data_IF_761258534319
#
_entry.id   IF_761258534319
#
_cell.length_a   1.000
_cell.length_b   1.000
_cell.length_c   1.000
_cell.angle_alpha   90.00
_cell.angle_beta   90.00
_cell.angle_gamma   90.00
#
_symmetry.space_group_name_H-M   'P 1'
#
loop_
_entity.id
_entity.type
_entity.pdbx_description
1 polymer ?
#
# COMPACT_ATOMS: atom_id res chain seq x y z
N UNK A 1 -7.76 -1.14 -3.08
CA UNK A 1 -6.78 0.33 -2.38
C UNK A 1 -5.61 -0.21 -3.38
N UNK A 2 -4.39 0.67 -3.34
CA UNK A 2 -3.17 0.29 -3.45
C UNK A 2 -2.76 -0.38 -1.76
N UNK A 3 -1.97 -1.51 -2.02
CA UNK A 3 -1.40 -1.95 -1.27
C UNK A 3 0.07 -2.03 -1.38
N UNK A 4 1.05 -2.25 -0.78
CA UNK A 4 2.34 -1.99 -0.67
C UNK A 4 3.50 -2.36 -2.09
N UNK A 5 2.19 -3.20 -2.64
CA UNK A 5 3.09 -2.99 -4.16
C UNK A 5 3.02 -2.15 -4.79
N UNK A 6 1.61 -1.73 -4.92
CA UNK A 6 0.95 -0.51 -5.92
C UNK A 6 1.65 1.14 -5.54
N UNK A 7 1.86 1.04 -3.84
CA UNK A 7 2.65 2.48 -3.44
C UNK A 7 3.92 2.54 -3.46
N UNK A 8 4.67 0.60 -3.53
CA UNK A 8 5.96 1.27 -3.92
C UNK A 8 6.13 1.64 -5.36
N UNK A 9 5.88 1.01 -6.18
CA UNK A 9 6.05 1.23 -7.71
C UNK A 9 5.15 3.02 -8.15
N UNK A 10 4.20 3.38 -7.45
CA UNK A 10 4.05 4.87 -7.39
C UNK A 10 5.55 5.69 -7.03
N UNK A 11 5.30 5.34 -5.92
CA UNK A 11 7.25 5.97 -5.03
C UNK A 11 8.11 6.03 -6.26
N UNK A 12 9.04 4.70 -6.95
CA UNK A 12 10.03 4.46 -7.93
C UNK A 12 9.33 5.57 -8.84
N UNK A 13 8.31 5.54 -9.42
CA UNK A 13 7.88 6.18 -10.40
C UNK A 13 7.90 7.91 -10.84
N UNK A 14 7.67 8.29 -9.76
CA UNK A 14 7.65 9.91 -9.46
C UNK A 14 9.32 10.24 -9.30
N UNK A 15 9.60 9.15 -8.16
CA UNK A 15 10.86 9.42 -8.15
C UNK A 15 12.17 9.97 -8.67
N UNK A 16 12.09 9.48 -9.80
CA UNK A 16 12.51 9.78 -10.89
C UNK A 16 12.64 11.39 -11.44
N UNK A 17 11.65 11.70 -11.42
CA UNK A 17 11.22 12.96 -11.83
C UNK A 17 10.87 13.87 -11.24
N UNK A 18 11.23 13.66 -10.00
CA UNK A 18 11.08 15.15 -8.64
C UNK A 18 12.12 15.15 -7.71
N UNK A 19 13.39 14.10 -7.87
CA UNK A 19 14.15 14.19 -6.79
C UNK A 19 15.21 15.25 -7.26
N UNK A 20 15.25 16.16 -6.24
CA UNK A 20 16.57 17.52 -6.36
C UNK A 20 15.73 18.52 -6.72
N UNK A 21 14.63 18.58 -6.88
CA UNK A 21 13.71 19.58 -7.30
C UNK A 21 13.25 20.38 -5.89
N UNK A 22 12.95 21.59 -6.25
CA UNK A 22 11.81 22.92 -5.15
C UNK A 22 10.57 22.69 -5.36
N UNK A 23 10.09 22.77 -4.56
CA UNK A 23 8.55 23.02 -4.15
C UNK A 23 8.43 24.58 -4.57
N UNK A 24 7.92 25.34 -5.17
CA UNK A 24 7.46 26.29 -5.32
C UNK A 24 6.06 27.06 -5.50
N UNK A 25 5.16 26.36 -5.31
CA UNK A 25 3.51 26.76 -5.05
C UNK A 25 3.62 25.05 -4.87
N UNK A 26 2.23 25.61 -4.25
CA UNK A 26 1.21 24.43 -3.42
C UNK A 26 -0.56 25.37 -4.52
N UNK A 27 -1.02 24.44 -5.25
CA UNK A 27 -2.44 24.49 -4.74
C UNK A 27 -3.31 23.29 -4.11
N UNK A 28 -3.73 23.65 -3.57
CA UNK A 28 -4.65 22.66 -2.40
C UNK A 28 -6.53 23.06 -2.68
N UNK A 29 -6.70 22.19 -3.90
CA UNK A 29 -8.10 22.42 -4.25
C UNK A 29 -8.86 21.50 -3.05
N UNK A 30 -8.73 20.63 -2.65
CA UNK A 30 -10.12 19.68 -1.41
C UNK A 30 -9.11 19.94 -0.27
N UNK A 31 -9.57 21.29 1.00
CA UNK A 31 -9.12 21.31 2.22
C UNK A 31 -8.78 19.69 3.05
N UNK A 32 -9.77 18.74 3.00
CA UNK A 32 -9.99 17.68 3.46
C UNK A 32 -9.03 16.76 2.84
N UNK A 33 -8.53 17.09 1.75
CA UNK A 33 -6.97 16.30 1.81
C UNK A 33 -6.01 15.99 2.62
N UNK A 34 -5.63 17.51 3.32
CA UNK A 34 -4.48 17.50 4.19
C UNK A 34 -5.39 16.66 5.67
N UNK A 35 -4.63 15.93 6.29
CA UNK A 35 -5.04 15.78 7.35
C UNK A 35 -4.34 16.67 8.23
N UNK A 36 -2.66 17.42 7.91
CA UNK A 36 -1.79 18.20 9.14
C UNK A 36 -0.76 18.71 7.90
N UNK A 37 -0.40 19.65 7.88
CA UNK A 37 -1.36 21.14 9.02
C UNK A 37 -2.55 21.44 8.27
N UNK A 38 -3.10 23.14 8.41
CA UNK A 38 -4.20 23.67 8.25
C UNK A 38 -3.49 23.79 6.86
N UNK A 39 -4.64 24.25 5.78
CA UNK A 39 -4.18 24.50 4.37
C UNK A 39 -2.90 26.17 4.56
N UNK A 40 -3.37 27.08 4.85
CA UNK A 40 -2.27 28.42 5.12
C UNK A 40 -1.05 27.76 5.73
N UNK A 41 -1.18 27.18 6.88
CA UNK A 41 0.78 26.82 7.04
C UNK A 41 1.34 26.01 6.15
N UNK A 42 0.28 24.97 5.53
CA UNK A 42 0.66 24.29 4.63
C UNK A 42 1.73 24.48 3.19
N UNK A 43 0.91 26.01 2.96
CA UNK A 43 1.22 26.53 1.65
C UNK A 43 2.83 27.16 2.50
N UNK A 44 2.46 27.62 3.39
CA UNK A 44 3.71 28.65 3.89
C UNK A 44 4.99 27.52 4.23
N UNK A 45 4.98 26.47 4.89
CA UNK A 45 5.82 25.44 5.21
C UNK A 45 6.42 24.50 3.69
N UNK A 46 5.92 24.59 2.95
CA UNK A 46 6.30 23.74 1.70
C UNK A 46 6.60 24.27 1.02
N UNK A 47 6.49 25.72 0.61
CA UNK A 47 7.39 26.46 -0.27
C UNK A 47 8.23 26.78 -0.20
N UNK A 48 9.68 26.28 -1.04
CA UNK A 48 11.35 26.37 -1.12
C UNK A 48 11.74 24.95 -0.33
N UNK A 49 10.68 24.26 -0.44
CA UNK A 49 11.44 22.89 0.26
C UNK A 49 12.00 21.83 -0.82
N UNK A 50 13.34 21.97 -0.39
CA UNK A 50 14.05 20.62 -1.67
C UNK A 50 13.51 19.13 -1.43
N UNK A 51 13.17 18.78 -2.42
CA UNK A 51 12.81 16.93 -2.43
C UNK A 51 14.48 16.39 -2.48
N UNK A 52 14.63 15.57 -0.67
CA UNK A 52 15.64 14.97 -1.08
C UNK A 52 15.85 13.68 -1.20
N UNK A 53 14.67 13.11 -1.12
CA UNK A 53 14.65 11.59 -1.66
C UNK A 53 13.25 11.36 -1.26
N UNK A 54 12.90 10.12 -1.53
CA UNK A 54 11.25 9.29 -1.55
C UNK A 54 11.83 7.90 -1.51
N UNK A 55 11.15 7.48 -0.17
CA UNK A 55 10.88 6.61 0.76
C UNK A 55 9.29 6.14 0.73
N UNK A 56 8.85 4.20 1.24
CA UNK A 56 7.81 3.92 1.39
C UNK A 56 7.85 3.28 2.73
N UNK A 57 6.58 3.36 3.17
CA UNK A 57 6.83 3.05 4.53
C UNK A 57 4.82 2.22 4.64
N UNK A 58 4.83 0.89 4.63
CA UNK A 58 3.72 0.76 4.92
C UNK A 58 2.87 1.10 3.12
N UNK A 59 1.54 1.91 3.34
CA UNK A 59 1.06 2.27 2.41
C UNK A 59 1.03 3.75 2.15
N UNK A 60 2.42 4.34 2.59
CA UNK A 60 2.41 5.59 2.64
C UNK A 60 3.77 5.86 1.84
N UNK A 61 3.50 7.04 0.87
CA UNK A 61 4.37 7.76 0.32
C UNK A 61 5.24 8.62 1.01
N UNK A 62 6.43 8.65 1.36
CA UNK A 62 6.78 10.10 2.31
C UNK A 62 8.06 10.45 1.14
N UNK A 63 8.13 11.35 1.03
CA UNK A 63 8.79 12.78 0.09
C UNK A 63 9.42 12.97 1.06
N UNK A 64 10.99 12.74 1.33
CA UNK A 64 11.98 13.70 1.99
C UNK A 64 12.02 14.92 1.29
N UNK A 65 12.01 16.14 2.64
CA UNK A 65 12.30 17.70 2.26
C UNK A 65 13.29 17.83 3.15
N UNK A 66 13.84 19.43 2.74
CA UNK A 66 14.99 19.87 3.60
C UNK A 66 14.44 19.48 4.83
N UNK A 67 13.53 20.18 5.54
CA UNK A 67 13.20 20.12 7.17
C UNK A 67 11.56 19.46 7.21
N UNK A 68 11.09 18.66 6.52
CA UNK A 68 9.88 18.33 6.73
C UNK A 68 9.74 16.73 5.80
N UNK A 69 8.90 16.11 6.17
CA UNK A 69 8.48 14.86 5.50
C UNK A 69 6.59 15.16 4.82
N UNK A 70 6.91 14.74 3.39
CA UNK A 70 5.39 14.72 2.96
C UNK A 70 4.82 13.46 3.14
N UNK A 71 3.84 13.09 3.74
CA UNK A 71 3.42 11.74 4.00
C UNK A 71 2.11 11.64 2.50
N UNK A 72 2.45 10.60 2.30
CA UNK A 72 0.94 10.79 0.94
C UNK A 72 0.39 8.83 1.41
N UNK A 73 -0.83 8.66 1.84
CA UNK A 73 -2.00 7.66 1.72
C UNK A 73 -2.54 8.07 0.82
N UNK A 74 -2.54 6.96 -0.11
CA UNK A 74 -3.65 7.39 -1.33
C UNK A 74 -4.65 6.62 -1.81
N UNK A 75 -4.93 5.68 -0.39
CA UNK A 75 -6.24 5.11 0.07
C UNK A 75 -6.97 4.16 -1.20
N UNK A 76 -8.04 4.68 -1.30
CA UNK A 76 -9.13 3.69 -2.59
C UNK A 76 -8.81 4.24 -4.22
N UNK A 77 -8.69 5.42 -4.12
CA UNK A 77 -8.69 6.41 -5.79
C UNK A 77 -7.25 7.16 -5.31
N UNK A 78 -6.73 7.00 -4.79
CA UNK A 78 -5.08 8.23 -4.74
C UNK A 78 -4.10 7.96 -6.38
N UNK A 79 -4.00 8.27 -6.77
CA UNK A 79 -2.64 8.12 -7.42
C UNK A 79 -2.24 10.01 -7.75
N UNK A 80 -0.42 9.83 -7.62
CA UNK A 80 0.58 10.74 -7.78
C UNK A 80 0.87 10.73 -9.62
N UNK A 81 0.69 11.41 -10.44
CA UNK A 81 1.35 12.27 -11.23
C UNK A 81 2.44 12.77 -10.89
N UNK A 82 3.49 13.16 -12.54
CA UNK A 82 4.29 14.18 -12.78
C UNK A 82 4.27 14.67 -13.80
N UNK A 83 3.74 16.07 -13.91
CA UNK A 83 3.27 16.25 -15.66
C UNK A 83 4.53 17.56 -16.27
N UNK A 84 4.51 17.50 -17.06
CA UNK A 84 5.77 18.55 -17.74
C UNK A 84 5.13 19.78 -17.62
N UNK A 85 5.39 20.76 -17.50
CA UNK A 85 5.15 22.36 -17.91
C UNK A 85 3.59 22.59 -16.60
N UNK A 86 3.22 23.59 -16.94
CA UNK A 86 2.22 24.03 -15.82
C UNK A 86 0.81 23.89 -16.35
N UNK A 87 0.62 22.40 -16.02
CA UNK A 87 -0.80 21.94 -17.29
C UNK A 87 -2.20 22.24 -16.59
N UNK A 88 -3.26 22.48 -16.78
CA UNK A 88 -4.49 22.98 -16.48
C UNK A 88 -4.86 21.59 -15.41
N UNK A 89 -5.37 22.26 -14.14
CA UNK A 89 -5.82 21.21 -12.85
C UNK A 89 -6.83 20.29 -13.98
N UNK A 90 -6.85 18.72 -13.17
CA UNK A 90 -7.79 18.11 -13.68
C UNK A 90 -9.03 18.19 -12.49
N UNK A 91 -10.69 17.89 -12.91
CA UNK A 91 -11.65 17.28 -12.17
C UNK A 91 -11.63 16.64 -11.12
N UNK A 92 -10.48 16.16 -10.53
CA UNK A 92 -10.15 14.96 -9.06
C UNK A 92 -8.62 15.69 -8.45
N UNK A 93 -8.07 16.59 -9.26
CA UNK A 93 -6.91 17.06 -8.30
C UNK A 93 -7.19 17.44 -7.24
N UNK A 94 -6.69 17.23 -6.00
CA UNK A 94 -6.60 17.63 -4.98
C UNK A 94 -5.79 18.29 -4.37
N UNK A 95 -4.45 18.31 -4.35
CA UNK A 95 -3.33 18.82 -4.56
C UNK A 95 -2.67 18.87 -5.49
N UNK A 96 -1.74 20.11 -5.92
CA UNK A 96 -0.79 20.38 -7.10
C UNK A 96 0.64 20.93 -6.63
N UNK A 97 1.54 20.51 -6.64
CA UNK A 97 2.90 21.22 -6.07
C UNK A 97 3.61 21.31 -7.47
N UNK A 98 3.91 22.62 -7.52
CA UNK A 98 4.66 22.90 -9.05
C UNK A 98 5.76 22.67 -8.08
N UNK A 99 7.48 22.32 -8.89
CA UNK A 99 8.34 21.77 -8.76
C UNK A 99 9.03 22.69 -10.05
N UNK A 100 10.62 23.31 -9.49
CA UNK A 100 10.79 23.60 -10.25
C UNK A 100 12.53 23.00 -9.98
N UNK A 101 13.26 22.92 -11.03
CA UNK A 101 15.00 22.61 -11.25
C UNK A 101 15.93 23.90 -11.66
N UNK A 102 16.93 24.41 -10.82
CA UNK A 102 17.23 25.40 -11.15
C UNK A 102 18.17 26.36 -12.41
N UNK A 103 17.61 24.94 -13.27
CA UNK A 103 18.21 25.11 -14.81
C UNK A 103 16.69 24.43 -15.79
N UNK A 104 16.00 23.91 -15.47
CA UNK A 104 14.63 23.46 -15.90
C UNK A 104 13.66 23.76 -15.94
N UNK A 105 12.73 23.23 -16.84
CA UNK A 105 11.65 23.87 -17.04
C UNK A 105 10.37 23.75 -15.72
N UNK A 106 9.22 24.14 -15.31
CA UNK A 106 8.30 23.39 -13.99
C UNK A 106 7.72 22.65 -14.66
N UNK A 107 7.47 21.61 -13.81
CA UNK A 107 6.89 20.34 -13.80
C UNK A 107 5.85 20.21 -12.25
N UNK A 108 4.91 19.78 -12.42
CA UNK A 108 3.54 19.67 -11.51
C UNK A 108 3.28 18.15 -10.73
N UNK A 109 4.01 18.19 -9.61
CA UNK A 109 3.11 16.80 -8.75
C UNK A 109 1.73 17.02 -8.81
N UNK A 110 1.12 16.05 -8.92
CA UNK A 110 -0.51 16.25 -9.08
C UNK A 110 -0.78 15.11 -8.09
N UNK A 111 -1.74 15.27 -7.11
CA UNK A 111 -2.22 14.38 -6.43
C UNK A 111 -3.87 13.93 -6.28
N UNK A 112 -4.00 13.07 -7.76
CA UNK A 112 -5.59 13.03 -7.90
C UNK A 112 -6.07 12.19 -6.90
N UNK A 113 -7.39 12.23 -6.55
CA UNK A 113 -8.44 12.01 -5.59
C UNK A 113 -9.89 11.72 -5.85
N UNK A 114 -10.53 10.38 -7.09
CA UNK A 114 -11.77 10.59 -7.02
C UNK A 114 -13.09 10.54 -5.71
N UNK A 115 -12.38 9.65 -5.14
CA UNK A 115 -13.05 9.37 -3.47
C UNK A 115 -13.13 10.42 -3.03
N UNK A 116 -11.80 11.35 -2.78
CA UNK A 116 -11.37 12.63 -1.70
C UNK A 116 -11.04 11.61 -0.08
N UNK A 117 -10.71 10.08 -0.65
CA UNK A 117 -10.37 9.24 1.00
C UNK A 117 -9.17 9.42 1.09
N UNK A 118 -7.75 9.41 0.21
CA UNK A 118 -6.70 9.94 0.61
C UNK A 118 -5.93 10.70 0.88
N UNK A 119 -4.99 10.96 1.98
CA UNK A 119 -5.00 12.19 2.75
C UNK A 119 -2.96 12.34 2.47
N UNK A 120 -2.70 13.30 2.81
CA UNK A 120 -1.60 14.46 2.75
C UNK A 120 -0.87 14.35 4.18
N UNK A 121 -0.14 14.61 4.81
CA UNK A 121 0.17 15.32 5.82
C UNK A 121 1.40 15.82 5.55
N UNK A 122 1.50 17.30 6.10
CA UNK A 122 3.54 17.44 5.89
C UNK A 122 4.16 17.69 7.93
N UNK A 123 5.17 17.21 7.92
CA UNK A 123 5.28 16.93 9.35
C UNK A 123 7.01 16.91 9.00
N UNK A 124 7.35 17.47 10.92
CA UNK A 124 8.98 17.33 10.83
C UNK A 124 9.07 15.86 11.56
N UNK A 125 8.23 15.44 12.36
CA UNK A 125 7.66 13.92 12.76
C UNK A 125 6.78 13.20 12.37
N UNK A 126 7.90 12.58 11.17
CA UNK A 126 7.01 11.19 10.34
C UNK A 126 6.86 10.25 11.69
N UNK A 127 7.64 9.68 12.45
CA UNK A 127 7.19 8.41 13.58
C UNK A 127 5.65 8.82 14.25
N UNK A 128 5.21 10.30 14.14
CA UNK A 128 4.19 10.13 14.95
C UNK A 128 3.08 9.93 14.08
N UNK A 129 2.69 9.52 13.04
CA UNK A 129 2.21 8.84 11.92
C UNK A 129 2.23 7.29 11.83
N UNK A 130 3.67 7.10 11.51
CA UNK A 130 4.27 6.07 11.07
C UNK A 130 4.76 4.60 12.02
N UNK A 131 5.17 5.51 13.66
CA UNK A 131 5.89 4.18 14.43
C UNK A 131 4.90 3.47 14.72
N UNK A 132 3.44 3.45 15.19
CA UNK A 132 2.48 2.39 15.13
C UNK A 132 2.22 1.45 14.28
N UNK A 133 2.70 1.54 13.26
CA UNK A 133 2.46 0.49 12.19
C UNK A 133 3.82 -1.00 12.69
N UNK A 134 3.19 -1.93 12.17
CA UNK A 134 4.01 -3.29 12.27
C UNK A 134 5.03 -3.16 11.58
N UNK A 135 5.99 -4.40 11.66
CA UNK A 135 7.54 -4.27 10.77
C UNK A 135 6.69 -4.42 9.26
N UNK A 136 7.84 -3.94 8.59
CA UNK A 136 7.40 -4.23 6.88
C UNK A 136 8.12 -5.84 6.52
N UNK A 137 7.09 -5.88 5.93
CA UNK A 137 6.95 -7.51 5.12
C UNK A 137 8.69 -8.07 4.48
N UNK A 138 8.82 -7.02 3.45
CA UNK A 138 10.47 -7.06 3.14
C UNK A 138 11.32 -7.07 3.50
N UNK A 139 11.45 -6.56 4.79
CA UNK A 139 12.82 -6.03 6.05
C UNK A 139 13.74 -7.15 6.42
N UNK A 140 14.70 -6.99 6.72
CA UNK A 140 15.02 -8.47 7.95
C UNK A 140 14.17 -8.57 9.17
N UNK A 141 13.79 -7.86 9.70
CA UNK A 141 13.07 -8.20 10.81
C UNK A 141 11.83 -8.86 11.09
N UNK A 142 11.15 -8.81 9.61
CA UNK A 142 10.32 -9.65 10.15
C UNK A 142 10.36 -11.19 8.73
N UNK A 143 10.69 -11.89 10.01
CA UNK A 143 11.35 -13.38 9.93
C UNK A 143 9.85 -14.24 10.15
N UNK A 144 9.92 -15.86 10.11
CA UNK A 144 9.19 -16.43 9.66
C UNK A 144 9.04 -16.83 11.47
N UNK A 145 9.94 -16.57 11.89
CA UNK A 145 10.10 -16.70 13.82
C UNK A 145 9.55 -15.95 14.48
N UNK A 146 9.97 -14.43 13.73
CA UNK A 146 8.74 -13.39 14.28
C UNK A 146 7.47 -13.90 14.12
N UNK A 147 7.19 -14.05 12.82
CA UNK A 147 5.62 -14.52 12.34
C UNK A 147 4.71 -15.35 13.19
N UNK A 148 5.54 -16.26 13.63
CA UNK A 148 5.23 -17.74 14.56
C UNK A 148 4.85 -16.95 15.79
N UNK A 149 6.18 -16.32 16.64
CA UNK A 149 5.79 -15.92 18.27
C UNK A 149 4.38 -14.97 18.07
N UNK A 150 4.49 -13.78 17.14
CA UNK A 150 3.52 -13.28 17.01
C UNK A 150 2.35 -13.57 17.01
N UNK A 151 1.79 -14.36 15.84
CA UNK A 151 0.86 -15.02 15.76
C UNK A 151 0.28 -15.72 16.86
N UNK A 152 0.94 -16.41 17.80
CA UNK A 152 0.68 -16.83 19.06
C UNK A 152 0.54 -16.58 20.06
N UNK A 153 1.07 -15.05 20.28
CA UNK A 153 0.10 -13.89 20.81
C UNK A 153 -1.47 -13.45 20.85
N UNK A 154 -1.43 -14.00 19.42
CA UNK A 154 -2.89 -13.43 19.29
C UNK A 154 -3.72 -14.72 19.13
N UNK A 155 -5.36 -14.25 19.51
CA UNK A 155 -6.13 -15.19 19.64
C UNK A 155 -7.51 -14.64 18.16
N UNK A 156 -6.87 -14.60 17.00
CA UNK A 156 -7.77 -13.86 16.05
C UNK A 156 -7.48 -14.47 14.43
N UNK A 157 -8.46 -14.70 13.94
CA UNK A 157 -8.52 -15.24 12.76
C UNK A 157 -7.57 -14.54 11.54
N UNK A 158 -6.85 -15.44 10.98
CA UNK A 158 -5.61 -14.95 10.56
C UNK A 158 -5.71 -13.75 9.32
N UNK A 159 -6.37 -13.85 8.97
CA UNK A 159 -6.98 -12.88 7.41
C UNK A 159 -7.25 -11.72 8.33
N UNK A 160 -7.82 -11.26 8.92
CA UNK A 160 -8.19 -10.24 9.78
C UNK A 160 -6.68 -9.50 10.14
N UNK A 161 -5.86 -10.47 10.67
CA UNK A 161 -4.81 -9.86 11.55
C UNK A 161 -3.85 -9.83 10.63
N UNK A 162 -3.48 -10.35 9.84
CA UNK A 162 -2.90 -10.03 8.57
C UNK A 162 -3.26 -8.28 8.04
N UNK A 163 -4.87 -8.23 7.81
CA UNK A 163 -4.78 -6.60 7.21
C UNK A 163 -4.44 -5.77 8.69
N UNK A 164 -4.56 -6.22 9.82
CA UNK A 164 -4.06 -5.13 10.43
C UNK A 164 -2.50 -4.74 10.79
N UNK A 165 -2.67 -3.48 10.16
CA UNK A 165 -1.69 -2.08 9.58
C UNK A 165 -0.48 -2.38 11.06
N UNK A 166 -0.92 -2.28 12.11
CA UNK A 166 -0.29 -2.17 13.29
C UNK A 166 0.72 -3.82 13.74
N UNK A 167 -0.02 -4.78 13.23
CA UNK A 167 0.08 -6.07 13.25
C UNK A 167 1.59 -6.46 12.21
N UNK A 168 1.40 -6.20 10.78
CA UNK A 168 1.68 -6.25 9.67
C UNK A 168 1.15 -5.42 8.57
N UNK A 169 2.31 -4.20 8.29
CA UNK A 169 1.93 -3.82 7.74
C UNK A 169 2.29 -3.64 6.13
N UNK A 170 1.92 -2.75 5.03
CA UNK A 170 1.69 -2.90 3.68
C UNK A 170 0.84 -4.61 3.06
N UNK A 171 0.74 -5.39 3.82
CA UNK A 171 -0.22 -6.09 3.56
C UNK A 171 -2.01 -5.98 3.59
N UNK A 172 -2.55 -5.82 2.27
CA UNK A 172 -4.39 -5.80 2.23
C UNK A 172 -4.72 -7.45 1.91
N UNK A 173 -6.02 -7.01 1.01
CA UNK A 173 -6.69 -8.06 1.14
C UNK A 173 -6.27 -8.98 -0.05
N UNK A 174 -5.86 -8.40 -1.55
CA UNK A 174 -5.14 -9.12 -2.39
C UNK A 174 -4.08 -9.86 -1.91
N UNK A 175 -3.12 -9.02 -1.60
CA UNK A 175 -1.96 -10.03 -1.22
C UNK A 175 -2.21 -10.99 -0.06
N UNK A 176 -3.57 -10.83 0.81
CA UNK A 176 -3.65 -11.37 2.24
C UNK A 176 -3.92 -12.57 1.34
N UNK A 177 -5.37 -12.88 0.62
CA UNK A 177 -5.97 -14.08 0.11
C UNK A 177 -4.76 -14.71 -1.07
N UNK A 178 -3.80 -13.96 -1.82
CA UNK A 178 -2.89 -14.58 -2.12
C UNK A 178 -1.96 -15.65 -1.56
N UNK A 179 -1.72 -14.71 -0.42
CA UNK A 179 -0.45 -15.33 0.80
C UNK A 179 -1.02 -16.50 1.42
N UNK A 180 -2.22 -16.51 1.95
CA UNK A 180 -3.04 -17.59 2.34
C UNK A 180 -3.18 -18.82 1.77
N UNK A 181 -3.66 -18.45 0.81
CA UNK A 181 -3.76 -19.41 -0.90
C UNK A 181 -2.30 -20.17 -1.15
N UNK A 182 -1.58 -19.64 -0.99
CA UNK A 182 0.38 -19.97 -1.43
C UNK A 182 0.60 -21.28 -0.23
N UNK A 183 -0.03 -20.39 1.15
CA UNK A 183 0.46 -21.16 2.46
C UNK A 183 -0.63 -22.42 2.89
N UNK A 184 -1.53 -22.54 1.98
CA UNK A 184 -2.74 -23.47 2.67
C UNK A 184 -3.09 -23.16 3.94
N UNK A 185 -3.32 -22.17 4.21
CA UNK A 185 -3.98 -21.86 5.40
C UNK A 185 -5.44 -21.09 5.39
N UNK A 186 -6.27 -21.69 6.19
CA UNK A 186 -7.82 -21.37 5.63
C UNK A 186 -7.73 -19.71 6.37
N UNK A 187 -8.68 -18.76 5.29
CA UNK A 187 -8.56 -17.65 6.17
C UNK A 187 -9.20 -17.33 7.82
N UNK A 188 -10.21 -17.91 7.97
CA UNK A 188 -10.60 -18.48 9.29
C UNK A 188 -9.80 -19.01 10.44
N UNK A 189 -8.67 -19.54 9.81
CA UNK A 189 -8.35 -20.55 10.95
C UNK A 189 -7.48 -19.24 12.16
N UNK A 190 -7.50 -19.81 13.09
CA UNK A 190 -7.16 -18.88 14.32
C UNK A 190 -5.62 -18.71 14.50
N UNK A 191 -5.44 -17.69 14.56
CA UNK A 191 -3.82 -16.83 14.64
C UNK A 191 -3.00 -17.98 15.67
N UNK A 192 -3.22 -18.35 16.59
CA UNK A 192 -2.30 -19.34 17.61
C UNK A 192 -2.59 -20.89 17.82
N UNK A 193 -2.94 -20.87 16.24
CA UNK A 193 -3.27 -22.65 16.21
C UNK A 193 -2.05 -22.91 14.60
N UNK A 194 -1.85 -22.09 14.11
CA UNK A 194 -1.11 -21.89 13.30
C UNK A 194 0.71 -22.36 13.65
N UNK A 195 1.03 -23.36 13.06
CA UNK A 195 2.02 -24.03 13.65
C UNK A 195 3.21 -23.53 13.19
N UNK A 196 4.54 -23.78 13.53
CA UNK A 196 5.85 -23.27 13.14
C UNK A 196 5.96 -23.86 11.65
N UNK A 197 5.88 -25.12 10.81
CA UNK A 197 5.89 -25.09 9.51
C UNK A 197 4.97 -24.20 8.52
N UNK A 198 3.77 -24.05 9.20
CA UNK A 198 3.04 -22.98 8.47
C UNK A 198 2.87 -21.52 8.36
N UNK A 199 3.84 -20.97 9.91
CA UNK A 199 3.70 -19.81 9.61
C UNK A 199 5.73 -19.17 9.16
N UNK A 200 6.13 -20.54 8.29
CA UNK A 200 7.33 -20.39 7.49
C UNK A 200 6.88 -20.30 5.94
N UNK A 201 5.69 -20.94 5.69
CA UNK A 201 5.42 -21.13 4.61
C UNK A 201 4.36 -19.83 4.01
N UNK A 202 4.01 -19.38 5.59
CA UNK A 202 3.31 -17.86 5.39
C UNK A 202 4.11 -16.79 5.05
N UNK A 203 4.78 -16.94 5.47
CA UNK A 203 5.99 -16.45 5.47
C UNK A 203 6.61 -15.73 4.09
N UNK A 204 6.77 -16.93 3.52
CA UNK A 204 7.91 -17.16 2.52
C UNK A 204 6.57 -16.63 1.10
N UNK A 205 5.41 -17.05 1.66
CA UNK A 205 3.77 -16.48 0.95
C UNK A 205 3.91 -15.35 0.67
N UNK A 206 4.06 -14.96 1.72
CA UNK A 206 3.94 -12.98 1.66
C UNK A 206 4.86 -12.41 1.21
N UNK A 207 6.39 -12.65 1.36
CA UNK A 207 7.41 -12.04 0.75
C UNK A 207 7.26 -12.23 -0.10
N UNK A 208 7.21 -13.61 -1.56
CA UNK A 208 6.86 -13.93 -2.71
C UNK A 208 5.97 -13.36 -3.02
N UNK A 209 4.17 -13.06 -2.78
CA UNK A 209 3.50 -12.32 -3.52
C UNK A 209 4.05 -10.86 -3.37
N UNK A 210 4.73 -10.37 -2.56
CA UNK A 210 5.00 -9.01 -2.47
C UNK A 210 5.92 -8.52 -3.20
N UNK A 211 6.86 -9.48 -3.72
CA UNK A 211 7.81 -9.08 -4.29
C UNK A 211 7.27 -9.45 -5.81
N UNK A 212 6.48 -10.54 -5.89
CA UNK A 212 5.95 -10.67 -7.23
C UNK A 212 5.32 -9.31 -7.91
N UNK A 213 4.31 -8.53 -6.95
CA UNK A 213 3.28 -7.39 -7.39
C UNK A 213 4.65 -6.52 -7.45
N UNK A 214 5.36 -6.10 -6.91
CA UNK A 214 6.77 -5.31 -6.91
C UNK A 214 6.99 -5.29 -8.40
N UNK A 215 7.38 -6.44 -8.59
CA UNK A 215 7.95 -6.53 -10.09
C UNK A 215 7.24 -6.35 -11.25
N UNK A 216 5.66 -6.79 -10.87
CA UNK A 216 4.86 -6.58 -11.99
C UNK A 216 4.24 -5.22 -12.06
N UNK A 217 4.63 -4.09 -11.10
CA UNK A 217 4.00 -2.77 -11.01
C UNK A 217 2.93 -3.08 -10.56
N UNK A 218 2.41 -3.98 -9.45
CA UNK A 218 1.58 -3.94 -8.51
C UNK A 218 -0.03 -4.55 -9.48
N UNK A 219 -0.96 -5.22 -9.04
CA UNK A 219 -2.67 -4.51 -9.40
C UNK A 219 -3.35 -3.81 -10.19
N UNK A 220 -3.35 -3.57 -11.28
CA UNK A 220 -4.58 -2.60 -11.94
C UNK A 220 -5.98 -2.70 -11.68
N UNK A 221 -6.13 -3.00 -10.53
CA UNK A 221 -7.77 -3.36 -10.08
C UNK A 221 -8.14 -2.05 -10.71
N UNK A 222 -9.78 -1.32 -10.76
CA UNK A 222 -10.35 -0.50 -11.21
C UNK A 222 -9.46 0.77 -11.94
N UNK A 223 -10.14 1.50 -12.30
CA UNK A 223 -9.70 2.83 -13.42
C UNK A 223 -9.14 3.54 -12.05
N UNK A 224 -8.21 3.15 -11.29
CA UNK A 224 -7.47 4.12 -10.20
C UNK A 224 -6.10 3.95 -10.10
N UNK A 225 -5.67 2.99 -10.40
CA UNK A 225 -4.37 2.31 -10.56
C UNK A 225 -4.00 1.59 -12.05
N UNK A 226 -3.22 2.52 -12.96
CA UNK A 226 -2.83 1.88 -14.21
C UNK A 226 -1.20 1.88 -14.19
N UNK A 227 -0.85 0.82 -15.32
CA UNK A 227 -0.04 -0.08 -15.50
C UNK A 227 0.78 -0.82 -14.50
N UNK A 228 0.25 -1.52 -13.51
CA UNK A 228 0.37 -2.73 -12.85
C UNK A 228 -0.19 -3.77 -13.56
N UNK A 229 0.35 -5.40 -14.15
CA UNK A 229 -0.02 -6.78 -14.46
C UNK A 229 -0.25 -7.68 -13.14
N UNK A 230 -0.02 -7.45 -12.19
CA UNK A 230 0.13 -8.89 -11.36
C UNK A 230 -1.36 -9.14 -11.03
N UNK A 231 -2.38 -8.65 -11.65
CA UNK A 231 -3.72 -8.98 -11.24
C UNK A 231 -4.57 -10.10 -12.41
N UNK A 232 -2.93 -10.46 -13.12
CA UNK A 232 -3.25 -11.32 -14.21
C UNK A 232 -2.69 -12.87 -13.95
N UNK A 233 -2.06 -12.56 -12.27
CA UNK A 233 -1.43 -13.84 -11.78
C UNK A 233 -2.01 -13.98 -10.90
N UNK A 234 -3.49 -13.09 -10.20
CA UNK A 234 -4.29 -14.04 -9.55
C UNK A 234 -4.24 -15.26 -9.13
N UNK A 235 -3.70 -16.03 -8.05
CA UNK A 235 -4.75 -17.54 -7.56
C UNK A 235 -5.94 -17.80 -7.54
N UNK A 236 -6.53 -16.91 -6.60
CA UNK A 236 -8.05 -16.85 -5.93
C UNK A 236 -8.39 -15.88 -5.62
N UNK A 237 -7.39 -14.48 -5.56
CA UNK A 237 -8.26 -13.09 -5.75
C UNK A 237 -9.01 -12.52 -6.67
N UNK A 238 -10.64 -12.77 -7.06
CA UNK A 238 -11.36 -12.36 -7.67
C UNK A 238 -11.72 -13.67 -9.04
N UNK A 239 -11.78 -14.91 -8.59
CA UNK A 239 -11.55 -15.74 -9.08
C UNK A 239 -12.47 -16.71 -8.57
N UNK A 240 -13.84 -15.76 -7.54
CA UNK A 240 -15.08 -16.52 -6.83
C UNK A 240 -15.83 -18.23 -8.53
N UNK A 241 -16.01 -18.81 -7.84
CA UNK A 241 -16.39 -19.52 -8.71
C UNK A 241 -15.63 -20.63 -9.82
N UNK A 242 -14.48 -20.03 -10.07
CA UNK A 242 -13.40 -20.65 -10.72
C UNK A 242 -12.92 -21.58 -10.44
N UNK A 243 -12.10 -22.48 -11.20
CA UNK A 243 -11.20 -23.97 -11.02
C UNK A 243 -10.04 -23.46 -9.69
N UNK A 244 -9.93 -23.71 -8.79
CA UNK A 244 -8.57 -23.69 -8.48
C UNK A 244 -7.46 -23.86 -9.24
N UNK A 245 -6.21 -23.18 -9.67
CA UNK A 245 -4.90 -23.58 -10.70
C UNK A 245 -4.31 -24.60 -9.29
N UNK A 246 -4.68 -24.98 -8.30
CA UNK A 246 -3.83 -26.17 -7.87
C UNK A 246 -4.93 -27.55 -7.92
N UNK A 247 -5.97 -27.61 -7.44
CA UNK A 247 -6.59 -28.47 -7.67
C UNK A 247 -7.76 -29.20 -7.77
N UNK A 248 -8.26 -27.74 -9.13
CA UNK A 248 -9.56 -27.90 -9.80
C UNK A 248 -11.11 -27.57 -8.87
N UNK A 249 -11.06 -27.36 -7.55
CA UNK A 249 -12.10 -27.42 -7.20
C UNK A 249 -12.36 -25.35 -7.01
N UNK A 250 -13.49 -25.27 -7.19
CA UNK A 250 -13.94 -23.97 -7.17
C UNK A 250 -13.34 -23.30 -5.70
N UNK A 251 -13.22 -22.42 -6.21
CA UNK A 251 -12.95 -20.71 -5.49
C UNK A 251 -13.89 -20.44 -4.36
N UNK A 252 -14.06 -20.40 -3.00
CA UNK A 252 -15.24 -19.53 -2.50
C UNK A 252 -15.00 -18.01 -2.36
N UNK A 253 -15.77 -17.48 -2.11
CA UNK A 253 -15.93 -16.26 -1.47
C UNK A 253 -16.42 -15.92 -0.28
N UNK A 254 -15.91 -15.71 0.78
CA UNK A 254 -16.69 -15.09 1.84
C UNK A 254 -16.78 -13.53 2.69
N UNK A 255 -17.41 -13.01 3.15
CA UNK A 255 -17.40 -11.90 3.82
C UNK A 255 -16.37 -12.63 5.59
N UNK A 256 -15.40 -11.83 5.88
CA UNK A 256 -14.49 -12.12 6.69
C UNK A 256 -14.15 -10.60 6.93
N UNK A 257 -14.30 -10.46 8.45
CA UNK A 257 -13.51 -8.83 8.84
C UNK A 257 -14.48 -7.48 7.92
N UNK A 258 -15.06 -7.57 7.42
CA UNK A 258 -15.73 -6.55 6.43
C UNK A 258 -15.33 -6.49 5.22
N UNK A 259 -14.60 -7.25 4.50
CA UNK A 259 -13.57 -8.25 3.41
C UNK A 259 -14.38 -9.10 2.77
N UNK A 260 -14.61 -9.19 1.60
CA UNK A 260 -14.32 -10.06 0.82
C UNK A 260 -13.34 -10.81 0.58
N UNK A 261 -13.12 -11.95 0.66
CA UNK A 261 -12.07 -12.78 0.82
C UNK A 261 -12.34 -14.40 0.15
N UNK A 262 -11.50 -14.88 -1.03
CA UNK A 262 -11.62 -15.75 -1.69
C UNK A 262 -10.34 -16.52 -1.31
N UNK A 263 -10.65 -18.28 -1.25
CA UNK A 263 -10.04 -19.21 -0.54
C UNK A 263 -10.31 -20.24 -1.68
N UNK A 264 -9.72 -21.08 -1.85
CA UNK A 264 -10.21 -22.82 -2.07
C UNK A 264 -10.31 -23.51 -0.84
N UNK A 265 -11.53 -24.15 -1.11
CA UNK A 265 -11.81 -24.69 0.36
C UNK A 265 -11.12 -26.41 0.44
N UNK A 266 -10.76 -26.95 -0.43
CA UNK A 266 -9.92 -28.46 -0.98
C UNK A 266 -8.68 -27.62 -0.43
N UNK A 267 -7.70 -26.76 -0.81
CA UNK A 267 -6.10 -26.74 -0.45
C UNK A 267 -6.36 -25.84 0.91
N UNK A 268 -6.64 -25.04 1.13
CA UNK A 268 -6.97 -24.79 2.77
C UNK A 268 -7.46 -24.95 3.48
N UNK A 269 -7.64 -26.18 4.34
CA UNK A 269 -8.30 -26.79 5.34
C UNK A 269 -9.04 -25.97 6.56
N UNK A 270 -9.90 -26.35 7.16
CA UNK A 270 -10.45 -25.70 8.15
C UNK A 270 -9.78 -26.80 9.23
N UNK A 271 -8.82 -26.34 10.08
CA UNK A 271 -8.14 -27.38 11.22
C UNK A 271 -9.18 -27.88 12.23
N UNK A 272 -10.24 -29.03 11.90
CA UNK A 272 -11.25 -29.42 12.95
C UNK A 272 -10.77 -29.46 14.07
N UNK A 273 -11.06 -28.86 15.10
CA UNK A 273 -10.87 -29.32 16.55
C UNK A 273 -11.22 -30.44 16.76
#
# INVERSE_FOLDING_TARGET
>A
MPELPEVETVARRIEKDILGKTIVSADVRWARTLATPSVKKFKEQIKGQKIKGISRRAKYINILLENYNLLIHLKMSGDLTVRKGKIKPEKHDRLILDLKLPNSGISQLAFNDTRKFGKVWLTNQPEKFLGKLGPEPLEKDFTSQWLYENLRKRKRQIKPLLLDQTFLAGVGNIYADESLHIAKIHPQALSNVVTLKQAEALHEAIVSVLKEGIRRNGASIDWVYRGGEYQNYFRVYDHEDEPCMVCGTKIKKIVLGQRGTHFCPKCQKVERK
#
